data_IF_993121258455
#
_entry.id   IF_993121258455
#
_cell.length_a   1.000
_cell.length_b   1.000
_cell.length_c   1.000
_cell.angle_alpha   90.00
_cell.angle_beta   90.00
_cell.angle_gamma   90.00
#
_symmetry.space_group_name_H-M   'P 1'
#
loop_
_entity.id
_entity.type
_entity.pdbx_description
1 polymer ?
#
# COMPACT_ATOMS: atom_id res chain seq x y z
N UNK A 1 -1.50 -31.58 -16.47
CA UNK A 1 -0.94 -30.66 -16.27
C UNK A 1 -0.07 -30.87 -14.87
N UNK A 2 -1.02 -30.23 -13.69
CA UNK A 2 -0.60 -30.68 -12.48
C UNK A 2 -0.54 -32.72 -12.11
N UNK A 3 -1.07 -33.41 -12.68
CA UNK A 3 -1.45 -34.71 -12.32
C UNK A 3 -0.10 -34.92 -13.13
N UNK A 4 0.31 -34.21 -13.97
CA UNK A 4 1.54 -35.05 -15.17
C UNK A 4 2.94 -34.68 -14.31
N UNK A 5 2.81 -33.48 -13.85
CA UNK A 5 4.15 -32.80 -13.40
C UNK A 5 4.35 -33.60 -11.84
N UNK A 6 3.57 -34.31 -10.58
CA UNK A 6 3.50 -34.67 -9.86
C UNK A 6 3.76 -36.04 -9.32
N UNK A 7 4.19 -37.31 -10.43
CA UNK A 7 4.84 -38.13 -10.81
C UNK A 7 6.49 -37.61 -11.46
N UNK A 8 6.67 -36.97 -12.02
CA UNK A 8 7.86 -36.56 -12.14
C UNK A 8 8.89 -36.58 -11.47
N UNK A 9 9.87 -37.28 -10.91
CA UNK A 9 10.97 -37.35 -9.95
C UNK A 9 11.88 -36.03 -10.25
N UNK A 10 12.38 -34.97 -10.72
CA UNK A 10 12.54 -34.15 -10.92
C UNK A 10 11.63 -32.87 -10.30
N UNK A 11 10.33 -33.11 -9.94
CA UNK A 11 9.57 -32.13 -9.32
C UNK A 11 9.45 -32.37 -7.85
N UNK A 12 9.54 -31.18 -7.23
CA UNK A 12 9.73 -31.31 -5.71
C UNK A 12 8.47 -31.53 -5.28
N UNK A 13 7.76 -30.23 -5.89
CA UNK A 13 6.25 -29.85 -5.47
C UNK A 13 5.42 -29.34 -6.83
N UNK A 14 4.45 -29.61 -7.06
CA UNK A 14 3.51 -28.70 -8.22
C UNK A 14 1.71 -28.35 -7.39
N UNK A 15 1.10 -27.14 -7.32
CA UNK A 15 0.07 -27.04 -7.20
C UNK A 15 -0.50 -25.77 -8.07
N UNK A 16 -1.90 -26.01 -8.39
CA UNK A 16 -2.44 -24.89 -9.40
C UNK A 16 -1.99 -23.41 -8.65
N UNK A 17 -1.91 -22.70 -10.01
CA UNK A 17 -1.90 -21.25 -9.38
C UNK A 17 -3.51 -20.90 -9.13
N UNK A 18 -3.21 -20.61 -7.46
CA UNK A 18 -4.67 -19.92 -6.86
C UNK A 18 -4.84 -18.50 -7.51
N UNK A 19 -5.92 -18.08 -8.14
CA UNK A 19 -5.98 -16.46 -8.35
C UNK A 19 -6.92 -15.58 -6.39
N UNK A 20 -6.26 -15.12 -6.14
CA UNK A 20 -6.86 -14.33 -4.98
C UNK A 20 -7.24 -12.97 -5.42
N UNK A 21 -8.55 -12.36 -5.39
CA UNK A 21 -9.55 -10.84 -5.58
C UNK A 21 -10.06 -10.66 -4.82
N UNK A 22 -9.37 -9.43 -4.56
CA UNK A 22 -9.96 -8.13 -3.24
C UNK A 22 -11.82 -8.81 -3.28
N UNK A 23 -12.07 -8.48 -1.93
CA UNK A 23 -13.27 -9.12 -1.18
C UNK A 23 -14.01 -7.72 -1.69
N UNK A 24 -14.75 -7.68 -2.74
CA UNK A 24 -15.66 -6.56 -2.83
C UNK A 24 -16.65 -6.50 -1.44
N UNK A 25 -16.61 -5.41 -0.63
CA UNK A 25 -17.70 -5.07 0.03
C UNK A 25 -18.77 -4.30 -0.34
N UNK A 26 -19.65 -4.97 -0.11
CA UNK A 26 -21.02 -3.83 -1.04
C UNK A 26 -21.97 -3.64 0.37
N UNK A 27 -21.34 -1.75 0.32
CA UNK A 27 -21.92 -1.37 1.49
C UNK A 27 -20.75 -0.04 2.35
N UNK A 28 -21.16 1.10 1.93
CA UNK A 28 -19.94 1.83 3.33
C UNK A 28 -18.65 2.00 2.98
N UNK A 29 -18.28 2.86 2.03
CA UNK A 29 -17.53 3.99 2.43
C UNK A 29 -18.11 5.02 3.24
N UNK A 30 -18.36 5.02 4.42
CA UNK A 30 -18.50 5.92 5.39
C UNK A 30 -17.34 7.04 5.19
N UNK A 31 -17.34 8.18 4.58
CA UNK A 31 -15.84 8.70 4.80
C UNK A 31 -16.63 9.72 5.82
N UNK A 32 -15.91 9.42 7.24
CA UNK A 32 -16.18 10.33 8.18
C UNK A 32 -15.14 11.83 8.21
N UNK A 33 -15.82 12.60 8.95
CA UNK A 33 -14.85 13.71 9.08
C UNK A 33 -14.08 13.57 10.40
N UNK A 34 -12.62 13.98 10.53
CA UNK A 34 -12.23 14.85 12.23
C UNK A 34 -13.16 14.40 13.34
N UNK A 35 -14.24 15.18 13.26
CA UNK A 35 -15.05 15.95 14.34
C UNK A 35 -16.16 14.79 14.16
N UNK A 36 -16.90 13.86 13.11
CA UNK A 36 -17.54 12.76 13.21
C UNK A 36 -17.31 11.49 13.72
N UNK A 37 -15.60 11.53 13.36
CA UNK A 37 -14.78 10.51 14.15
C UNK A 37 -14.90 11.11 15.92
N UNK A 38 -14.47 11.82 16.12
CA UNK A 38 -14.48 12.55 17.51
C UNK A 38 -15.73 12.72 18.09
N UNK A 39 -17.08 12.82 17.44
CA UNK A 39 -18.31 12.44 18.66
C UNK A 39 -18.37 11.43 18.48
N UNK A 40 -18.23 10.36 17.52
CA UNK A 40 -18.55 8.95 17.92
C UNK A 40 -17.62 8.20 18.57
N UNK A 41 -16.50 8.70 18.80
CA UNK A 41 -15.63 8.24 19.77
C UNK A 41 -16.37 8.83 21.60
N UNK A 42 -17.59 9.47 21.40
CA UNK A 42 -18.04 10.09 22.51
C UNK A 42 -19.14 8.77 22.78
N UNK A 43 -19.54 8.30 22.06
CA UNK A 43 -20.71 7.22 22.34
C UNK A 43 -20.44 5.94 22.12
N UNK A 44 -19.45 5.62 21.92
CA UNK A 44 -18.94 4.12 21.29
C UNK A 44 -18.22 3.54 22.46
N UNK A 45 -18.68 2.37 23.64
CA UNK A 45 -17.47 1.88 24.39
C UNK A 45 -16.46 0.92 24.17
N UNK A 46 -16.19 1.26 22.51
CA UNK A 46 -15.09 0.43 22.26
C UNK A 46 -13.76 1.22 21.92
N UNK A 47 -14.14 2.73 22.25
CA UNK A 47 -13.44 3.95 22.00
C UNK A 47 -12.52 4.57 24.05
N UNK A 48 -13.58 3.68 24.65
CA UNK A 48 -14.07 4.48 26.15
C UNK A 48 -12.56 2.95 26.72
N UNK A 49 -12.18 2.59 26.40
CA UNK A 49 -10.97 1.84 27.53
C UNK A 49 -9.76 1.77 26.42
N UNK A 50 -9.36 2.89 26.03
CA UNK A 50 -7.83 2.02 25.32
C UNK A 50 -7.44 1.42 24.92
N UNK A 51 -8.56 0.61 23.79
CA UNK A 51 -8.47 -0.37 23.04
C UNK A 51 -8.05 0.11 21.04
N UNK A 52 -7.12 0.82 21.22
CA UNK A 52 -6.21 1.54 20.01
C UNK A 52 -4.85 0.73 20.13
N UNK A 53 -3.95 0.87 19.38
CA UNK A 53 -2.55 0.19 19.32
C UNK A 53 -1.53 1.01 19.96
N UNK A 54 -2.04 2.02 20.73
CA UNK A 54 -1.16 2.80 21.68
C UNK A 54 0.05 3.78 21.02
N UNK A 55 -0.19 3.36 19.62
CA UNK A 55 0.56 4.24 18.81
C UNK A 55 1.56 5.48 19.26
N UNK A 56 0.66 6.30 19.70
CA UNK A 56 0.64 7.61 20.23
C UNK A 56 1.91 7.61 21.19
N UNK A 57 1.35 6.99 22.60
CA UNK A 57 2.54 7.22 23.62
C UNK A 57 3.08 5.90 23.33
N UNK A 58 3.69 5.50 22.06
CA UNK A 58 4.36 4.59 22.12
C UNK A 58 5.65 5.91 21.24
N UNK A 59 5.18 6.24 20.57
CA UNK A 59 5.72 7.60 19.92
C UNK A 59 6.48 8.34 20.44
N UNK A 60 5.83 9.51 21.76
CA UNK A 60 6.04 10.28 22.69
C UNK A 60 7.46 9.26 23.64
N UNK A 61 7.49 7.69 24.04
CA UNK A 61 8.34 6.99 24.52
C UNK A 61 9.68 7.31 23.82
N UNK A 62 9.48 6.49 22.35
CA UNK A 62 10.25 5.77 21.57
C UNK A 62 11.68 7.39 20.80
N UNK A 63 13.22 7.13 20.88
CA UNK A 63 13.85 7.87 19.64
C UNK A 63 13.70 7.48 18.49
N UNK A 64 13.22 8.67 17.62
CA UNK A 64 13.52 8.22 16.28
C UNK A 64 14.52 7.44 15.66
N UNK A 65 14.50 6.01 14.91
CA UNK A 65 15.59 5.38 14.81
C UNK A 65 16.33 5.94 13.35
N UNK A 66 17.73 5.50 13.47
CA UNK A 66 18.58 6.26 12.81
C UNK A 66 18.14 5.60 11.00
N UNK A 67 17.83 4.61 11.15
CA UNK A 67 17.55 3.71 10.10
C UNK A 67 15.91 3.30 9.95
N UNK A 68 15.25 4.07 8.66
CA UNK A 68 13.92 4.15 8.46
C UNK A 68 13.96 2.39 7.86
N UNK A 69 13.34 1.84 8.38
CA UNK A 69 12.43 0.38 7.67
C UNK A 69 11.78 0.26 6.37
N UNK A 70 11.89 -0.22 5.25
CA UNK A 70 11.16 -0.17 3.43
C UNK A 70 10.03 -1.30 4.48
N UNK A 71 8.93 -0.67 3.98
CA UNK A 71 7.80 -1.63 3.86
C UNK A 71 6.88 -2.02 2.84
N UNK A 72 7.18 -3.00 2.03
CA UNK A 72 6.63 -3.60 0.83
C UNK A 72 5.01 -3.70 0.77
N UNK A 73 4.18 -2.66 0.22
CA UNK A 73 3.02 -3.05 -0.10
C UNK A 73 2.47 -4.10 -1.58
N UNK A 74 1.66 -4.85 -1.09
CA UNK A 74 1.56 -5.69 -2.59
C UNK A 74 0.03 -5.43 -2.62
N UNK A 75 -0.81 -4.71 -3.26
CA UNK A 75 -1.68 -4.05 -3.63
C UNK A 75 -2.29 -3.45 -4.85
N UNK A 76 -3.74 -3.18 -4.95
CA UNK A 76 -4.19 -2.72 -6.26
C UNK A 76 -3.12 -1.43 -6.92
N UNK A 77 -2.00 -1.11 -5.96
CA UNK A 77 -1.41 0.35 -6.36
C UNK A 77 -1.28 1.11 -5.87
N UNK A 78 -0.37 2.19 -6.19
CA UNK A 78 0.22 3.46 -5.07
C UNK A 78 -0.59 4.92 -5.94
N UNK A 79 -0.93 5.83 -5.39
CA UNK A 79 -0.82 7.12 -6.46
C UNK A 79 0.15 7.87 -5.49
N UNK A 80 1.41 7.61 -6.32
CA UNK A 80 2.98 8.45 -5.59
C UNK A 80 2.43 10.15 -5.62
N UNK A 81 1.67 10.74 -6.48
CA UNK A 81 1.46 11.91 -6.41
C UNK A 81 0.63 12.56 -5.05
N UNK A 82 -0.03 11.07 -4.39
CA UNK A 82 -0.78 12.09 -3.69
C UNK A 82 -0.42 12.84 -2.52
N UNK A 83 -1.14 14.26 -2.21
CA UNK A 83 -0.40 14.72 -0.92
C UNK A 83 0.75 14.12 0.55
N UNK A 84 -0.13 12.95 0.49
CA UNK A 84 0.62 12.53 2.09
C UNK A 84 1.81 11.93 1.76
N UNK A 85 2.20 11.22 0.75
CA UNK A 85 3.63 11.04 0.31
C UNK A 85 4.43 11.81 -0.21
N UNK A 86 4.16 13.00 -0.32
CA UNK A 86 4.72 14.14 -1.15
C UNK A 86 5.14 14.71 0.28
N UNK A 87 3.99 15.17 0.96
CA UNK A 87 4.80 16.05 2.33
C UNK A 87 5.39 15.26 3.40
N UNK A 88 5.09 13.48 3.41
CA UNK A 88 6.12 13.08 4.31
C UNK A 88 7.42 12.35 3.85
N UNK A 89 7.13 13.07 2.71
CA UNK A 89 8.31 12.02 2.12
C UNK A 89 9.14 11.04 2.15
N UNK A 90 7.98 9.94 1.94
CA UNK A 90 8.02 8.46 2.71
C UNK A 90 7.54 7.13 1.25
N UNK A 91 7.61 8.21 0.24
CA UNK A 91 8.19 7.04 -0.65
C UNK A 91 9.39 6.16 -1.11
N UNK A 92 9.34 4.56 -0.96
CA UNK A 92 10.71 4.19 -1.32
C UNK A 92 11.77 4.49 -2.56
N UNK A 93 12.48 4.61 -3.08
CA UNK A 93 13.18 5.14 -4.00
C UNK A 93 14.56 4.00 -4.48
N UNK A 94 14.33 3.35 -5.61
CA UNK A 94 15.31 2.26 -5.52
C UNK A 94 16.54 3.12 -6.09
N UNK A 95 17.79 3.30 -5.49
CA UNK A 95 18.56 4.17 -5.73
C UNK A 95 19.71 3.64 -7.08
N UNK A 96 19.55 2.40 -7.65
CA UNK A 96 20.14 2.06 -8.24
C UNK A 96 19.66 2.28 -9.32
N UNK A 97 18.40 2.33 -9.64
CA UNK A 97 17.55 2.59 -10.56
C UNK A 97 17.63 4.43 -11.61
N UNK A 98 18.11 4.56 -12.79
CA UNK A 98 18.29 5.99 -13.66
C UNK A 98 16.49 6.31 -13.98
N UNK A 99 15.79 7.11 -13.55
CA UNK A 99 14.45 7.00 -14.11
C UNK A 99 14.13 7.39 -15.61
N UNK A 100 13.14 6.70 -16.10
CA UNK A 100 12.77 6.93 -17.24
C UNK A 100 13.83 7.12 -18.62
N UNK A 101 14.87 6.14 -18.31
CA UNK A 101 15.74 5.85 -19.45
C UNK A 101 15.31 4.66 -20.04
N UNK A 102 14.59 3.72 -20.07
CA UNK A 102 13.95 2.86 -20.85
C UNK A 102 15.19 1.61 -19.93
N UNK A 103 16.05 1.24 -18.92
CA UNK A 103 16.87 0.35 -19.13
C UNK A 103 17.16 -0.13 -17.99
N UNK A 104 17.15 -1.61 -16.96
CA UNK A 104 16.75 -1.93 -15.92
C UNK A 104 18.03 -1.64 -15.89
N UNK A 105 18.45 -1.07 -14.82
CA UNK A 105 20.22 -0.74 -14.15
C UNK A 105 20.51 -1.60 -13.06
N UNK A 106 19.57 -2.13 -12.55
CA UNK A 106 20.31 -3.00 -11.16
C UNK A 106 20.17 -4.10 -11.59
N UNK A 107 19.59 -4.33 -12.55
CA UNK A 107 20.16 -5.41 -13.10
C UNK A 107 18.81 -6.71 -12.65
N UNK A 108 17.74 -6.20 -11.82
CA UNK A 108 16.82 -7.18 -11.09
C UNK A 108 15.49 -7.45 -12.02
N UNK A 109 15.39 -7.62 -13.30
CA UNK A 109 14.55 -8.14 -14.28
C UNK A 109 13.27 -6.82 -14.71
N UNK A 110 13.33 -5.62 -13.79
CA UNK A 110 12.61 -4.48 -13.67
C UNK A 110 12.45 -3.65 -14.62
N UNK A 111 12.80 -2.85 -15.46
CA UNK A 111 13.43 -2.09 -16.22
C UNK A 111 12.06 -0.88 -15.67
N UNK A 112 13.12 0.46 -15.31
CA UNK A 112 12.74 1.79 -14.63
C UNK A 112 11.77 1.60 -12.92
N UNK A 113 11.74 0.57 -11.99
CA UNK A 113 12.01 0.11 -11.26
C UNK A 113 11.87 1.63 -9.99
N UNK A 114 11.75 2.04 -10.17
CA UNK A 114 12.26 3.77 -9.15
C UNK A 114 11.44 3.74 -8.02
N UNK A 115 10.35 3.14 -7.99
CA UNK A 115 8.99 3.28 -6.74
C UNK A 115 8.16 1.97 -6.96
N UNK A 116 8.45 1.15 -7.31
CA UNK A 116 8.15 -0.27 -7.26
C UNK A 116 7.62 -0.82 -8.44
N UNK A 117 6.68 -2.22 -8.14
CA UNK A 117 6.77 -2.65 -10.18
C UNK A 117 5.34 -2.88 -9.92
N UNK A 118 4.75 -2.80 -11.44
CA UNK A 118 2.91 -3.15 -11.53
C UNK A 118 3.31 -4.40 -12.28
N UNK A 119 2.78 -5.52 -11.61
CA UNK A 119 2.54 -6.71 -12.31
C UNK A 119 1.80 -7.37 -12.88
N UNK A 120 0.28 -6.45 -13.23
CA UNK A 120 -0.70 -6.61 -14.04
C UNK A 120 -0.18 -5.70 -15.41
N UNK A 121 0.39 -4.43 -15.82
CA UNK A 121 1.33 -4.20 -16.91
C UNK A 121 2.72 -4.67 -17.26
N UNK A 122 3.40 -5.01 -16.08
CA UNK A 122 4.53 -5.00 -16.60
C UNK A 122 5.30 -3.96 -16.70
N UNK A 123 5.25 -3.26 -15.98
CA UNK A 123 6.18 -2.06 -16.02
C UNK A 123 6.48 -1.05 -14.34
N UNK A 124 7.58 -0.25 -14.53
CA UNK A 124 7.36 0.63 -13.15
C UNK A 124 6.84 1.70 -12.59
N UNK A 125 5.64 1.46 -13.43
CA UNK A 125 4.68 2.41 -13.69
C UNK A 125 3.78 1.96 -12.50
N UNK A 126 3.76 2.79 -10.89
CA UNK A 126 2.69 2.28 -10.04
C UNK A 126 1.29 3.14 -10.38
N UNK A 127 0.27 2.55 -10.75
CA UNK A 127 -0.76 2.95 -11.35
C UNK A 127 -1.48 2.85 -10.21
N UNK A 128 -2.47 3.41 -9.13
CA UNK A 128 -3.27 2.56 -8.17
C UNK A 128 -5.15 2.76 -8.94
N UNK A 129 -5.29 2.05 -10.04
CA UNK A 129 -6.95 2.17 -10.37
C UNK A 129 -7.86 1.47 -9.68
N UNK A 130 -8.27 1.83 -8.29
CA UNK A 130 -9.03 1.56 -7.30
C UNK A 130 -9.13 2.43 -5.64
N UNK A 131 -7.52 2.77 -5.28
CA UNK A 131 -7.75 3.23 -4.33
C UNK A 131 -7.47 2.32 -2.94
N UNK A 132 -7.38 1.19 -2.84
CA UNK A 132 -7.68 0.46 -1.96
C UNK A 132 -5.50 0.30 -1.26
N UNK A 133 -4.74 0.26 -2.64
CA UNK A 133 -3.44 0.29 -2.28
C UNK A 133 -2.95 1.66 -1.64
N UNK A 134 -3.55 2.66 -2.45
CA UNK A 134 -3.10 3.60 -1.57
C UNK A 134 -3.69 3.97 -0.19
N UNK A 135 -4.82 3.57 0.25
CA UNK A 135 -5.49 3.71 1.07
C UNK A 135 -4.62 3.10 2.70
N UNK A 136 -4.12 1.59 1.86
CA UNK A 136 -3.77 0.66 3.34
C UNK A 136 -2.32 1.38 3.24
N UNK A 137 -1.66 1.79 2.35
CA UNK A 137 -0.50 2.76 2.01
C UNK A 137 -0.18 3.63 3.36
N UNK A 138 -1.49 4.65 2.99
CA UNK A 138 -1.76 6.03 4.23
C UNK A 138 -1.93 4.98 5.83
N UNK A 139 -2.32 4.39 5.86
CA UNK A 139 -2.53 4.00 7.08
C UNK A 139 -1.32 3.67 8.35
N UNK A 140 -0.11 3.00 7.08
CA UNK A 140 1.33 2.47 7.71
C UNK A 140 1.94 3.98 7.95
N UNK A 141 1.70 4.43 7.20
CA UNK A 141 2.27 6.21 7.50
C UNK A 141 1.70 6.83 8.62
N UNK A 142 1.00 6.68 9.19
CA UNK A 142 -0.04 7.09 10.74
C UNK A 142 -0.16 8.27 10.88
N UNK A 143 -0.04 8.93 9.44
CA UNK A 143 -0.04 10.39 9.17
C UNK A 143 -2.14 11.13 9.45
N UNK A 144 -1.78 12.31 10.63
CA UNK A 144 -2.70 12.96 11.60
C UNK A 144 -3.55 13.26 10.17
N UNK A 145 -3.24 13.64 9.27
CA UNK A 145 -3.48 13.70 7.53
C UNK A 145 -5.04 12.82 7.16
N UNK A 146 -6.15 13.08 7.10
CA UNK A 146 -7.10 12.21 6.35
C UNK A 146 -6.89 12.03 5.10
N UNK A 147 -6.62 10.69 4.94
CA UNK A 147 -6.33 10.97 3.29
C UNK A 147 -7.18 10.64 2.16
N UNK A 148 -8.92 10.80 3.00
CA UNK A 148 -10.15 11.44 2.21
C UNK A 148 -10.23 12.69 2.18
N UNK A 149 -9.41 13.47 3.25
CA UNK A 149 -9.67 14.93 2.92
C UNK A 149 -9.35 15.47 1.80
N UNK A 150 -8.56 15.28 0.96
CA UNK A 150 -8.53 15.49 -0.45
C UNK A 150 -9.25 14.57 -1.09
N UNK A 151 -10.44 15.35 -2.07
CA UNK A 151 -10.62 14.59 -3.04
C UNK A 151 -10.31 13.60 -3.70
N UNK A 152 -10.46 12.43 -3.54
CA UNK A 152 -9.70 11.34 -4.62
C UNK A 152 -10.48 12.05 -6.07
N UNK A 153 -9.89 12.57 -6.65
CA UNK A 153 -10.35 12.59 -8.04
C UNK A 153 -10.54 11.00 -8.52
N UNK A 154 -11.47 11.11 -9.07
CA UNK A 154 -11.55 9.61 -9.70
C UNK A 154 -10.46 9.70 -10.84
N UNK A 155 -9.37 8.65 -10.51
CA UNK A 155 -9.11 8.34 -11.45
C UNK A 155 -9.21 8.45 -13.19
N UNK A 156 -8.39 10.14 -13.77
CA UNK A 156 -9.02 10.16 -14.92
C UNK A 156 -8.72 9.35 -16.56
N UNK A 157 -9.70 8.29 -16.43
CA UNK A 157 -9.87 7.67 -17.54
C UNK A 157 -11.04 7.28 -17.97
N UNK A 158 -11.28 7.61 -19.38
CA UNK A 158 -12.59 7.12 -19.88
C UNK A 158 -11.99 6.09 -20.84
#
# INVERSE_FOLDING_TARGET
>A
MVSDLQNDPSVEYVEPNYLVNKKNIDGIEQKFTQDEIAALAQTSSYLATGADIHVQSLWESVSQPSDKPVVAIIDTGLDINHKVFKDSNALWVNEDEIPNNGIDDDGNGYVDDVNGWNFVHNSGYMIDDDGHGTHVSGIVLSVDQDIFAANLQEARIK
#
